data_IF_159351100588
#
_entry.id   IF_159351100588
#
_cell.length_a   1.000
_cell.length_b   1.000
_cell.length_c   1.000
_cell.angle_alpha   90.00
_cell.angle_beta   90.00
_cell.angle_gamma   90.00
#
_symmetry.space_group_name_H-M   'P 1'
#
loop_
_entity.id
_entity.type
_entity.pdbx_description
1 polymer ?
#
# COMPACT_ATOMS: atom_id res chain seq x y z
N UNK A 1 30.94 -54.07 -15.43
CA UNK A 1 30.67 -53.27 -16.66
C UNK A 1 30.60 -52.03 -16.14
N UNK A 2 31.74 -50.99 -16.46
CA UNK A 2 31.67 -49.35 -15.89
C UNK A 2 31.04 -48.90 -16.96
N UNK A 3 30.26 -48.08 -16.28
CA UNK A 3 29.81 -46.58 -17.12
C UNK A 3 30.45 -45.62 -16.58
N UNK A 4 31.31 -44.98 -16.93
CA UNK A 4 32.44 -43.94 -17.10
C UNK A 4 31.82 -42.71 -16.51
N UNK A 5 32.59 -42.59 -15.42
CA UNK A 5 32.50 -40.83 -14.82
C UNK A 5 33.43 -39.90 -15.79
N UNK A 6 32.58 -38.41 -15.95
CA UNK A 6 33.21 -37.11 -16.14
C UNK A 6 32.44 -36.24 -16.22
N UNK A 7 32.29 -35.36 -15.21
CA UNK A 7 31.40 -34.15 -15.64
C UNK A 7 31.31 -33.40 -14.89
N UNK A 8 32.74 -32.50 -14.11
CA UNK A 8 32.89 -31.36 -13.15
C UNK A 8 32.23 -31.12 -12.12
N UNK A 9 32.77 -31.39 -10.85
CA UNK A 9 32.55 -30.81 -9.52
C UNK A 9 32.80 -29.02 -10.18
N UNK A 10 31.60 -28.06 -9.61
CA UNK A 10 31.48 -26.83 -9.21
C UNK A 10 30.82 -26.68 -7.50
N UNK A 11 32.26 -26.51 -7.06
CA UNK A 11 31.87 -26.04 -5.87
C UNK A 11 31.27 -24.96 -5.71
N UNK A 12 30.37 -24.19 -5.71
CA UNK A 12 29.49 -22.71 -5.11
C UNK A 12 29.31 -22.76 -3.80
N UNK A 13 29.82 -22.79 -2.87
CA UNK A 13 29.92 -22.11 -1.49
C UNK A 13 30.04 -20.81 -1.71
N UNK A 14 28.94 -20.14 -1.78
CA UNK A 14 28.63 -18.27 -1.05
C UNK A 14 28.06 -18.22 -0.31
N UNK A 15 28.44 -18.23 0.71
CA UNK A 15 28.12 -17.40 2.26
C UNK A 15 27.57 -16.14 1.82
N UNK A 16 26.76 -15.37 1.70
CA UNK A 16 26.43 -14.24 1.39
C UNK A 16 25.82 -14.13 3.05
N UNK A 17 26.44 -13.32 3.58
CA UNK A 17 26.19 -12.26 4.91
C UNK A 17 25.61 -11.17 4.60
N UNK A 18 24.15 -11.49 4.00
CA UNK A 18 23.22 -10.26 3.68
C UNK A 18 22.22 -10.78 4.29
N UNK A 19 21.52 -9.89 5.67
CA UNK A 19 20.52 -9.41 5.64
C UNK A 19 19.98 -8.07 4.96
N UNK A 20 19.52 -8.53 3.72
CA UNK A 20 18.85 -7.14 2.95
C UNK A 20 17.86 -6.87 3.80
N UNK A 21 17.78 -5.70 4.17
CA UNK A 21 16.95 -5.42 4.56
C UNK A 21 15.98 -4.83 3.46
N UNK A 22 14.58 -5.64 3.86
CA UNK A 22 13.87 -5.81 3.39
C UNK A 22 13.38 -5.32 2.34
N UNK A 23 13.73 -5.42 1.25
CA UNK A 23 12.70 -4.61 0.36
C UNK A 23 11.30 -5.51 0.23
N UNK A 24 10.11 -4.65 0.53
CA UNK A 24 8.94 -4.87 1.10
C UNK A 24 8.09 -4.60 -0.63
N UNK A 25 8.45 -3.87 -1.78
CA UNK A 25 7.59 -3.52 -2.17
C UNK A 25 6.60 -4.59 -2.94
N UNK A 26 6.68 -5.33 -2.65
CA UNK A 26 5.31 -6.16 -2.68
C UNK A 26 4.33 -6.18 -2.69
N UNK A 27 4.47 -5.33 -1.04
CA UNK A 27 3.32 -5.04 -0.17
C UNK A 27 2.79 -3.51 -0.49
N UNK A 28 3.22 -2.87 -1.01
CA UNK A 28 2.71 -2.11 -1.50
C UNK A 28 2.07 -1.72 -2.37
N UNK A 29 3.15 -2.49 -3.05
CA UNK A 29 2.29 -2.74 -4.90
C UNK A 29 0.89 -3.35 -4.40
N UNK A 30 0.62 -4.19 -3.88
CA UNK A 30 -0.73 -5.06 -3.50
C UNK A 30 -1.70 -3.84 -2.79
N UNK A 31 -1.42 -3.06 -1.69
CA UNK A 31 -2.19 -2.50 -1.11
C UNK A 31 -1.99 -0.82 -1.76
N UNK A 32 -1.68 -0.87 -2.82
CA UNK A 32 -1.89 0.26 -3.94
C UNK A 32 -2.99 -0.23 -5.20
N UNK A 33 -2.87 -1.55 -5.45
CA UNK A 33 -3.47 -1.82 -6.33
C UNK A 33 -5.37 -2.08 -5.65
N UNK A 34 -5.36 -2.43 -4.63
CA UNK A 34 -6.28 -3.08 -3.46
C UNK A 34 -7.38 -1.83 -3.44
N UNK A 35 -6.07 -0.61 -2.84
CA UNK A 35 -6.89 0.34 -2.39
C UNK A 35 -7.67 1.02 -4.09
N UNK A 36 -6.90 1.37 -5.24
CA UNK A 36 -7.38 1.70 -6.28
C UNK A 36 -8.59 0.88 -6.78
N UNK A 37 -8.63 -0.33 -6.63
CA UNK A 37 -9.57 -1.53 -6.73
C UNK A 37 -10.96 -1.10 -6.39
N UNK A 38 -10.75 -0.51 -4.67
CA UNK A 38 -11.80 -0.26 -3.82
C UNK A 38 -12.62 1.31 -4.47
N UNK A 39 -11.59 2.27 -4.58
CA UNK A 39 -12.22 3.84 -5.05
C UNK A 39 -12.92 3.48 -6.78
N UNK A 40 -12.83 2.70 -7.41
CA UNK A 40 -12.90 2.56 -8.22
C UNK A 40 -14.91 1.66 -8.35
N UNK A 41 -14.76 0.10 -7.60
CA UNK A 41 -15.58 0.04 -7.19
C UNK A 41 -16.75 0.73 -6.64
N UNK A 42 -16.24 1.60 -5.89
CA UNK A 42 -17.71 2.78 -5.41
C UNK A 42 -17.71 3.66 -6.32
N UNK A 43 -17.14 3.84 -7.25
CA UNK A 43 -17.24 4.94 -8.13
C UNK A 43 -16.09 6.29 -8.25
N UNK A 44 -15.69 5.80 -7.66
CA UNK A 44 -14.57 7.06 -7.25
C UNK A 44 -13.64 7.32 -8.44
N UNK A 45 -14.15 8.00 -9.05
CA UNK A 45 -12.51 8.83 -10.25
C UNK A 45 -11.77 9.13 -9.76
N UNK A 46 -11.02 9.38 -10.05
CA UNK A 46 -9.25 10.06 -9.77
C UNK A 46 -8.57 10.43 -11.16
N UNK A 47 -7.98 11.44 -10.80
CA UNK A 47 -7.19 12.40 -12.12
C UNK A 47 -5.92 11.49 -12.48
N UNK A 48 -5.48 10.78 -11.31
CA UNK A 48 -4.29 9.67 -11.59
C UNK A 48 -4.08 8.96 -10.63
N UNK A 49 -3.92 7.93 -11.28
CA UNK A 49 -3.58 6.68 -9.71
C UNK A 49 -2.69 6.98 -9.03
N UNK A 50 -1.49 7.65 -9.29
CA UNK A 50 -0.52 7.94 -8.55
C UNK A 50 -0.95 9.75 -8.19
N UNK A 51 -1.58 10.02 -8.08
CA UNK A 51 -2.71 11.12 -7.33
C UNK A 51 -2.89 10.59 -5.75
N UNK A 52 -3.98 9.65 -6.48
CA UNK A 52 -4.94 8.77 -5.68
C UNK A 52 -3.92 8.31 -4.55
N UNK A 53 -3.09 7.32 -4.67
CA UNK A 53 -2.22 6.71 -4.13
C UNK A 53 -1.24 7.78 -2.92
N UNK A 54 -1.19 8.69 -3.60
CA UNK A 54 -0.10 9.74 -3.24
C UNK A 54 -1.09 10.63 -1.74
N UNK A 55 -2.66 10.44 -2.22
CA UNK A 55 -3.62 11.17 -1.64
C UNK A 55 -3.98 10.09 -0.45
N UNK A 56 -3.95 9.21 -0.68
CA UNK A 56 -4.11 8.08 0.47
C UNK A 56 -3.05 7.95 1.10
N UNK A 57 -2.02 7.32 1.02
CA UNK A 57 -0.49 7.43 2.13
C UNK A 57 -0.75 8.91 2.98
N UNK A 58 -1.45 10.61 2.15
CA UNK A 58 -1.33 10.84 3.21
C UNK A 58 -1.92 11.32 4.48
N UNK A 59 -3.79 10.51 4.49
CA UNK A 59 -4.48 9.97 5.22
C UNK A 59 -3.74 9.38 6.45
N UNK A 60 -3.16 8.61 6.64
CA UNK A 60 -2.01 8.04 7.43
C UNK A 60 -0.97 9.80 8.25
N UNK A 61 -0.75 10.27 7.35
CA UNK A 61 0.12 11.28 8.52
C UNK A 61 -0.85 12.32 8.86
N UNK A 62 -1.71 12.80 8.64
CA UNK A 62 -3.18 13.80 9.00
C UNK A 62 -3.02 12.90 10.55
N UNK A 63 -3.77 11.57 10.31
CA UNK A 63 -4.17 10.79 11.39
C UNK A 63 -2.95 10.79 12.82
N UNK A 64 -1.21 11.09 12.05
CA UNK A 64 -0.47 10.95 13.18
C UNK A 64 -0.28 12.15 13.53
N UNK A 65 -0.84 13.35 12.67
CA UNK A 65 -0.62 14.62 13.36
C UNK A 65 -1.79 15.11 14.35
N UNK A 66 -3.05 13.91 14.51
CA UNK A 66 -3.98 13.78 15.21
C UNK A 66 -5.52 14.67 14.71
N UNK A 67 -5.12 14.54 13.47
CA UNK A 67 -6.46 14.75 12.94
C UNK A 67 -7.39 13.50 13.08
N UNK A 68 -8.86 13.80 12.89
CA UNK A 68 -9.64 13.43 13.06
C UNK A 68 -9.97 12.72 12.23
N UNK A 69 -11.09 11.63 11.28
CA UNK A 69 -11.52 10.85 10.16
C UNK A 69 -12.07 12.29 9.06
N UNK A 70 -13.21 12.32 10.23
CA UNK A 70 -14.20 13.74 9.64
C UNK A 70 -13.30 15.00 9.17
N UNK A 71 -12.46 15.30 9.62
CA UNK A 71 -11.53 16.35 9.72
C UNK A 71 -10.79 15.84 8.15
N UNK A 72 -9.95 14.51 8.64
CA UNK A 72 -9.23 14.58 7.05
C UNK A 72 -10.50 14.20 5.67
N UNK A 73 -11.61 13.53 5.79
CA UNK A 73 -12.60 13.60 4.81
C UNK A 73 -12.99 15.08 4.78
N UNK A 74 -13.13 15.77 5.37
CA UNK A 74 -13.36 17.50 4.65
C UNK A 74 -12.60 18.41 4.14
N UNK A 75 -10.86 18.16 4.47
CA UNK A 75 -9.85 18.20 3.79
C UNK A 75 -9.53 17.61 2.15
N UNK A 76 -10.40 16.00 2.15
CA UNK A 76 -10.31 15.46 0.90
C UNK A 76 -11.41 16.60 0.22
N UNK A 77 -12.53 16.41 0.30
CA UNK A 77 -14.09 17.08 0.22
C UNK A 77 -13.83 18.32 -0.45
N UNK A 78 -12.62 19.02 -0.07
CA UNK A 78 -11.97 20.79 -0.33
C UNK A 78 -11.48 20.98 -1.41
N UNK A 79 -10.58 19.38 -1.55
CA UNK A 79 -9.09 19.61 -2.04
C UNK A 79 -9.39 18.53 -3.50
N UNK A 80 -10.66 18.28 -3.51
CA UNK A 80 -10.82 16.81 -5.30
C UNK A 80 -12.47 17.44 -5.35
N UNK A 81 -13.05 16.82 -5.93
CA UNK A 81 -14.05 16.84 -6.60
C UNK A 81 -15.13 15.89 -6.26
N UNK A 82 -14.73 15.21 -4.81
CA UNK A 82 -15.82 14.14 -4.08
C UNK A 82 -16.42 14.87 -3.35
N UNK A 83 -18.07 14.26 -3.15
CA UNK A 83 -18.77 14.41 -2.24
C UNK A 83 -18.44 14.51 -0.62
N UNK A 84 -19.16 14.62 -0.02
CA UNK A 84 -19.00 14.09 1.93
C UNK A 84 -18.99 12.55 1.70
N UNK A 85 -19.60 11.86 1.07
CA UNK A 85 -19.74 10.15 1.15
C UNK A 85 -18.41 9.37 0.56
N UNK A 86 -18.15 9.99 -0.43
CA UNK A 86 -17.32 9.19 -1.46
C UNK A 86 -15.87 10.12 -0.52
N UNK A 87 -15.73 10.98 -0.11
CA UNK A 87 -14.88 11.40 0.88
C UNK A 87 -14.47 10.54 2.12
N UNK A 88 -15.36 10.58 2.94
CA UNK A 88 -15.20 9.51 3.85
C UNK A 88 -15.05 7.95 3.59
N UNK A 89 -15.66 7.74 2.67
CA UNK A 89 -14.93 6.24 1.85
C UNK A 89 -13.53 6.37 1.27
N UNK A 90 -13.02 6.98 0.80
CA UNK A 90 -12.01 7.57 0.43
C UNK A 90 -10.79 7.23 1.62
N UNK A 91 -11.10 7.99 2.69
CA UNK A 91 -10.17 8.29 4.36
C UNK A 91 -10.55 6.42 4.62
N UNK A 92 -11.94 6.09 5.06
CA UNK A 92 -11.79 4.86 5.47
C UNK A 92 -10.78 3.45 4.61
N UNK A 93 -11.01 3.53 3.09
CA UNK A 93 -10.01 2.36 2.46
C UNK A 93 -8.64 2.74 2.66
N UNK A 94 -8.47 4.35 2.27
CA UNK A 94 -6.75 4.16 2.71
C UNK A 94 -6.10 4.34 4.16
N UNK A 95 -7.27 4.52 5.18
CA UNK A 95 -6.85 4.27 6.54
C UNK A 95 -6.11 2.34 6.26
N UNK A 96 -7.32 1.49 5.77
CA UNK A 96 -6.72 0.32 6.07
C UNK A 96 -5.78 -0.27 5.08
N UNK A 97 -5.41 0.38 4.34
CA UNK A 97 -5.15 0.35 3.09
C UNK A 97 -3.33 0.45 3.37
N UNK A 98 -3.18 1.73 4.35
CA UNK A 98 -2.19 2.32 4.30
C UNK A 98 -1.46 2.65 5.43
N UNK A 99 -2.59 2.83 6.52
CA UNK A 99 -2.05 3.15 8.24
C UNK A 99 -2.11 1.57 9.04
N UNK A 100 -1.68 0.68 8.63
CA UNK A 100 -1.47 -0.70 10.13
C UNK A 100 -1.71 -0.24 11.47
N UNK A 101 -1.33 1.13 11.75
CA UNK A 101 -1.77 1.04 13.34
C UNK A 101 -3.14 1.65 13.34
N UNK A 102 -3.78 1.90 12.53
CA UNK A 102 -5.43 1.94 12.78
C UNK A 102 -6.15 0.86 12.69
N UNK A 103 -5.92 -0.10 11.67
CA UNK A 103 -6.46 -1.44 11.37
C UNK A 103 -6.58 -2.02 12.17
N UNK A 104 -6.25 -1.78 13.55
CA UNK A 104 -6.97 -2.52 14.81
C UNK A 104 -7.71 -2.16 15.50
N UNK A 105 -8.19 -0.65 15.22
CA UNK A 105 -9.16 -0.02 16.48
C UNK A 105 -10.81 -0.70 15.85
N UNK A 106 -11.51 -1.57 16.84
CA UNK A 106 -12.72 -2.03 16.38
C UNK A 106 -13.61 -1.17 16.16
N UNK A 107 -14.24 -0.88 15.09
CA UNK A 107 -15.52 0.11 15.03
C UNK A 107 -16.77 -0.54 15.16
#
# INVERSE_FOLDING_TARGET
MTRKLLGAILLAAVALIGVPGAAQPARADANDDAFIAALKADGIDHESVQAAIAAGRLVCHQLDMGKSQDEIATDVMNSSGLDAEHSGYFVAVAERAYCPRYADIPS
#
